data_IF_563115984439
#
_entry.id   IF_563115984439
#
_cell.length_a   1.000
_cell.length_b   1.000
_cell.length_c   1.000
_cell.angle_alpha   90.00
_cell.angle_beta   90.00
_cell.angle_gamma   90.00
#
_symmetry.space_group_name_H-M   'P 1'
#
loop_
_entity.id
_entity.type
_entity.pdbx_description
1 polymer ?
#
# COMPACT_ATOMS: atom_id res chain seq x y z
N UNK A 1 5.33 -1.65 -0.03
CA UNK A 1 5.34 -0.33 -0.51
C UNK A 1 4.59 0.03 -1.60
N UNK A 2 4.46 1.00 -2.36
CA UNK A 2 4.01 0.92 -3.37
C UNK A 2 3.49 2.10 -3.71
N UNK A 3 3.62 3.18 -5.09
CA UNK A 3 2.98 4.29 -5.75
C UNK A 3 1.78 4.22 -6.38
N UNK A 4 0.70 5.05 -6.03
CA UNK A 4 -0.74 5.24 -6.65
C UNK A 4 -0.77 6.59 -7.24
N UNK A 5 -1.17 6.90 -8.18
CA UNK A 5 -1.82 7.82 -8.89
C UNK A 5 -3.26 8.23 -8.34
N UNK A 6 -3.70 9.45 -8.90
CA UNK A 6 -5.37 9.57 -8.27
C UNK A 6 -4.97 10.59 -7.15
N UNK A 7 -4.16 11.09 -6.73
CA UNK A 7 -4.20 12.09 -5.41
C UNK A 7 -4.82 13.47 -6.29
N UNK A 8 -5.95 13.24 -5.97
CA UNK A 8 -6.72 14.82 -6.73
C UNK A 8 -6.09 16.42 -5.94
N UNK A 9 -6.01 17.10 -6.87
CA UNK A 9 -5.46 18.48 -6.52
C UNK A 9 -6.06 19.73 -7.59
N UNK A 10 -7.27 19.48 -6.93
CA UNK A 10 -8.25 20.64 -7.33
C UNK A 10 -7.98 21.97 -6.90
N UNK A 11 -7.17 22.30 -6.22
CA UNK A 11 -6.39 23.82 -5.65
C UNK A 11 -5.37 23.96 -6.08
N UNK A 12 -4.57 23.36 -7.31
CA UNK A 12 -3.59 23.35 -8.12
C UNK A 12 -2.39 23.64 -7.20
N UNK A 13 -2.25 23.12 -6.36
CA UNK A 13 -1.07 22.94 -5.64
C UNK A 13 0.09 22.57 -6.07
N UNK A 14 1.27 22.77 -5.78
CA UNK A 14 2.54 22.77 -6.58
C UNK A 14 3.38 21.07 -5.44
N UNK A 15 2.58 20.06 -5.80
CA UNK A 15 2.87 18.76 -5.37
C UNK A 15 2.40 17.93 -6.57
N UNK A 16 2.85 16.76 -6.81
CA UNK A 16 2.61 15.63 -7.63
C UNK A 16 1.51 15.14 -7.02
N UNK A 17 1.02 14.59 -8.32
CA UNK A 17 -0.54 13.79 -8.40
C UNK A 17 -0.58 12.42 -7.84
N UNK A 18 1.19 12.11 -7.73
CA UNK A 18 1.46 10.54 -7.36
C UNK A 18 1.67 10.79 -5.91
N UNK A 19 1.45 9.51 -5.52
CA UNK A 19 1.57 9.72 -3.59
C UNK A 19 2.38 7.90 -3.66
N UNK A 20 3.76 7.71 -2.48
CA UNK A 20 4.15 6.90 -1.83
C UNK A 20 3.36 6.45 -0.88
N UNK A 21 3.20 5.29 -1.09
CA UNK A 21 1.95 4.83 0.33
C UNK A 21 2.55 3.50 0.83
N UNK A 22 2.36 3.29 2.41
CA UNK A 22 2.92 1.94 2.84
C UNK A 22 1.38 1.57 3.84
N UNK A 23 0.83 0.14 4.26
CA UNK A 23 0.16 -0.50 4.80
C UNK A 23 1.09 -1.13 5.96
N UNK A 24 0.77 -0.50 7.41
CA UNK A 24 1.41 -1.54 8.66
C UNK A 24 0.66 -2.01 9.32
N UNK A 25 0.59 -3.29 9.75
CA UNK A 25 -0.03 -4.33 10.88
C UNK A 25 0.51 -4.02 12.08
N UNK A 26 0.84 -3.56 13.19
CA UNK A 26 1.16 -3.58 14.08
C UNK A 26 0.21 -3.61 15.80
N UNK A 27 0.65 -4.10 16.66
CA UNK A 27 0.15 -4.17 17.72
C UNK A 27 -1.77 -3.99 17.48
N UNK A 28 -2.50 -4.56 16.92
CA UNK A 28 -3.22 -5.04 16.04
C UNK A 28 -4.23 -4.03 15.95
N UNK A 29 -3.66 -2.84 15.00
CA UNK A 29 -3.86 -1.85 14.06
C UNK A 29 -3.00 -1.64 13.01
N UNK A 30 -4.26 -1.59 11.94
CA UNK A 30 -3.33 -1.36 10.03
C UNK A 30 -3.50 0.27 10.31
N UNK A 31 -2.37 0.66 9.74
CA UNK A 31 -2.22 2.17 9.53
C UNK A 31 -1.73 2.51 8.26
N UNK A 32 -2.05 3.31 7.40
CA UNK A 32 -1.59 3.92 6.22
C UNK A 32 -0.82 4.98 6.14
N UNK A 33 0.78 4.27 5.74
CA UNK A 33 2.14 5.82 5.42
C UNK A 33 1.72 6.14 4.09
N UNK A 34 1.74 8.01 4.60
CA UNK A 34 1.96 8.60 3.30
C UNK A 34 2.82 9.31 3.21
N UNK A 35 3.63 9.66 2.11
CA UNK A 35 4.89 10.64 2.11
C UNK A 35 4.26 11.60 1.11
N UNK A 36 4.49 13.04 1.92
CA UNK A 36 4.30 14.29 1.10
C UNK A 36 4.56 14.66 -0.10
N UNK A 37 6.03 14.09 -0.63
CA UNK A 37 6.82 14.23 -1.14
C UNK A 37 7.54 13.03 -1.69
N UNK A 38 8.15 12.92 -3.10
CA UNK A 38 8.18 11.50 -3.55
C UNK A 38 9.99 11.50 -3.27
N UNK A 39 10.41 12.75 -3.85
CA UNK A 39 12.18 12.64 -4.16
C UNK A 39 12.67 13.97 -3.32
N UNK A 40 13.16 14.09 -2.26
CA UNK A 40 14.36 14.57 -1.40
C UNK A 40 15.21 13.85 -0.49
N UNK A 41 16.36 13.51 -0.97
CA UNK A 41 17.40 13.15 -0.23
C UNK A 41 17.18 12.85 1.16
N UNK A 42 16.27 12.42 2.15
CA UNK A 42 16.49 12.46 3.33
C UNK A 42 15.93 11.47 3.60
N UNK A 43 15.82 11.30 5.08
CA UNK A 43 14.92 10.11 5.89
C UNK A 43 13.54 11.27 5.81
N UNK A 44 12.43 11.02 5.41
CA UNK A 44 11.07 11.87 5.16
C UNK A 44 10.50 10.78 6.45
N UNK A 45 10.09 11.77 7.46
CA UNK A 45 9.22 10.74 7.99
C UNK A 45 7.60 10.73 7.33
N UNK A 46 7.16 9.25 7.42
CA UNK A 46 5.45 9.76 6.88
C UNK A 46 4.84 10.03 7.64
N UNK A 47 3.52 10.29 6.95
CA UNK A 47 2.26 10.68 7.86
C UNK A 47 1.46 9.27 7.77
N UNK A 48 1.02 9.16 9.26
CA UNK A 48 0.31 7.83 9.30
C UNK A 48 -1.15 8.58 9.93
N UNK A 49 -1.78 7.48 9.12
CA UNK A 49 -3.27 7.24 9.55
C UNK A 49 -3.72 6.32 9.95
N UNK A 50 -4.46 6.16 10.84
CA UNK A 50 -5.06 4.63 11.77
C UNK A 50 -6.39 4.57 11.05
N UNK A 51 -6.18 3.53 9.93
CA UNK A 51 -7.42 3.09 8.88
C UNK A 51 -8.57 1.93 9.95
N UNK A 52 -7.74 0.73 10.60
CA UNK A 52 -8.80 -0.08 11.54
C UNK A 52 -7.81 -0.06 12.78
N UNK A 53 -8.89 -0.36 13.79
CA UNK A 53 -8.81 -1.09 14.99
C UNK A 53 -8.87 -2.01 15.52
N UNK A 54 -7.91 -2.86 16.25
CA UNK A 54 -8.68 -4.44 16.63
C UNK A 54 -8.56 -5.75 15.47
N UNK A 55 -7.58 -5.16 14.42
CA UNK A 55 -7.36 -6.08 13.48
C UNK A 55 -6.83 -7.19 14.13
N UNK A 56 -7.15 -8.72 13.94
CA UNK A 56 -6.32 -10.08 14.07
C UNK A 56 -6.19 -10.51 12.88
N UNK A 57 -6.19 -10.06 11.45
CA UNK A 57 -5.25 -10.81 10.41
C UNK A 57 -5.86 -9.68 9.88
N UNK A 58 -4.56 -9.88 8.83
CA UNK A 58 -4.77 -8.88 7.28
C UNK A 58 -3.90 -9.44 6.57
N UNK A 59 -4.15 -9.52 5.28
CA UNK A 59 -3.37 -10.16 4.56
C UNK A 59 -3.49 -9.90 3.00
N UNK A 60 -2.51 -9.85 2.33
CA UNK A 60 -2.05 -8.83 1.17
C UNK A 60 -1.57 -10.54 -0.14
N UNK A 61 -2.84 -10.36 -1.41
CA UNK A 61 -2.22 -11.52 -2.07
C UNK A 61 -2.05 -10.83 -3.45
N UNK A 62 -1.07 -11.20 -4.38
CA UNK A 62 -1.18 -11.12 -5.70
C UNK A 62 -1.18 -11.58 -6.74
N UNK A 63 -2.13 -11.70 -7.70
CA UNK A 63 -2.64 -12.30 -8.75
C UNK A 63 -1.59 -12.27 -10.01
N UNK A 64 -0.74 -13.48 -10.07
CA UNK A 64 0.06 -13.68 -11.45
C UNK A 64 -0.33 -14.91 -11.95
N UNK A 65 -0.65 -14.43 -13.29
CA UNK A 65 -0.58 -15.62 -14.30
C UNK A 65 -1.97 -16.39 -13.76
N UNK A 66 -3.33 -15.92 -13.21
CA UNK A 66 -4.47 -16.56 -13.07
C UNK A 66 -4.48 -17.46 -11.57
N UNK A 67 -3.34 -17.24 -10.86
CA UNK A 67 -2.75 -18.08 -9.43
C UNK A 67 -2.59 -16.73 -8.06
N UNK A 68 -2.83 -16.92 -7.32
CA UNK A 68 -3.01 -16.32 -5.90
C UNK A 68 -1.74 -16.41 -5.45
N UNK A 69 -0.91 -15.34 -5.51
CA UNK A 69 0.46 -15.18 -4.24
C UNK A 69 0.57 -14.24 -2.96
N UNK A 70 1.13 -14.90 -1.95
CA UNK A 70 1.51 -14.23 -0.84
C UNK A 70 2.41 -12.83 -0.79
N UNK A 71 3.50 -13.62 -1.75
CA UNK A 71 4.52 -12.81 -1.84
C UNK A 71 5.28 -11.94 -3.39
N UNK A 72 5.85 -10.75 -2.57
CA UNK A 72 5.65 -9.46 -3.90
C UNK A 72 7.67 -8.87 -3.48
N UNK A 73 8.58 -8.90 -4.57
CA UNK A 73 8.38 -9.51 -5.94
C UNK A 73 7.95 -10.62 -6.20
N UNK A 74 7.31 -11.40 -7.57
CA UNK A 74 7.47 -13.13 -7.68
C UNK A 74 9.02 -13.09 -7.87
N UNK A 75 9.26 -14.16 -7.94
CA UNK A 75 10.53 -15.03 -8.76
C UNK A 75 10.65 -14.44 -10.15
N UNK A 76 12.22 -14.19 -9.95
CA UNK A 76 12.67 -13.43 -11.67
C UNK A 76 12.34 -14.07 -12.76
N UNK A 77 11.65 -15.61 -12.71
CA UNK A 77 11.42 -16.20 -14.14
C UNK A 77 9.67 -15.85 -14.65
N UNK A 78 9.18 -14.64 -13.43
CA UNK A 78 7.91 -14.85 -13.51
C UNK A 78 7.65 -13.78 -14.53
N UNK A 79 6.77 -13.85 -15.62
CA UNK A 79 6.33 -13.06 -16.49
C UNK A 79 5.76 -11.55 -16.52
N UNK A 80 7.28 -10.56 -16.51
CA UNK A 80 6.95 -8.84 -16.17
C UNK A 80 5.48 -8.73 -16.93
N UNK A 81 5.25 -8.52 -17.38
CA UNK A 81 3.85 -8.02 -18.35
C UNK A 81 2.54 -8.27 -17.90
N UNK A 82 2.29 -9.17 -17.10
CA UNK A 82 0.99 -9.89 -16.64
C UNK A 82 0.20 -8.37 -15.82
N UNK A 83 -1.37 -8.44 -16.14
CA UNK A 83 -1.54 -7.60 -15.53
C UNK A 83 -1.66 -8.30 -14.44
N UNK A 84 -1.21 -7.58 -13.32
CA UNK A 84 -1.41 -7.90 -11.96
C UNK A 84 -2.35 -7.49 -11.09
N UNK A 85 -3.08 -7.89 -9.96
CA UNK A 85 -4.46 -7.91 -9.60
C UNK A 85 -3.84 -7.55 -7.96
N UNK A 86 -4.12 -6.81 -7.03
CA UNK A 86 -3.83 -7.01 -5.37
C UNK A 86 -5.45 -7.11 -5.00
N UNK A 87 -5.48 -7.98 -4.23
CA UNK A 87 -6.12 -8.19 -3.11
C UNK A 87 -5.87 -7.86 -1.51
N UNK A 88 -6.81 -6.86 -0.92
CA UNK A 88 -6.58 -7.45 0.37
C UNK A 88 -7.92 -7.51 0.99
N UNK A 89 -7.45 -8.45 2.63
CA UNK A 89 -8.33 -9.37 3.27
C UNK A 89 -8.06 -8.97 4.76
N UNK A 90 -9.10 -8.48 5.20
CA UNK A 90 -8.50 -8.33 6.88
C UNK A 90 -9.91 -9.06 7.75
N UNK A 91 -9.49 -9.40 8.39
CA UNK A 91 -10.52 -9.71 9.65
C UNK A 91 -10.45 -8.97 11.16
N UNK A 92 -11.54 -8.19 12.03
CA UNK A 92 -11.67 -8.06 12.81
C UNK A 92 -12.28 -8.31 13.95
N UNK A 93 -12.08 -8.43 15.44
CA UNK A 93 -13.15 -8.75 16.36
C UNK A 93 -14.58 -7.09 16.42
N UNK A 94 -15.71 -7.37 16.04
CA UNK A 94 -16.59 -6.81 16.84
C UNK A 94 -16.55 -6.60 18.62
N UNK A 95 -16.62 -5.26 18.96
CA UNK A 95 -17.10 -5.52 20.49
C UNK A 95 -18.06 -6.12 20.47
#
# INVERSE_FOLDING_TARGET
>A
MLTRAGWDNPLGQPRAQIQRIAYRWEEGRLWRRHWPVLDRGGRIEPREILLLDRVTAFTVRFLDQDEWRNDWPPPVDADAESRRLIRCRERWKSA
#
